data_IF_200516984811
#
_entry.id   IF_200516984811
#
_cell.length_a   1.000
_cell.length_b   1.000
_cell.length_c   1.000
_cell.angle_alpha   90.00
_cell.angle_beta   90.00
_cell.angle_gamma   90.00
#
_symmetry.space_group_name_H-M   'P 1'
#
loop_
_entity.id
_entity.type
_entity.pdbx_description
1 polymer ?
#
# COMPACT_ATOMS: atom_id res chain seq x y z
N UNK A 1 -16.13 -16.11 -15.09
CA UNK A 1 -14.64 -14.98 -14.29
C UNK A 1 -13.68 -15.88 -14.03
N UNK A 2 -12.39 -15.45 -14.02
CA UNK A 2 -11.31 -16.60 -12.99
C UNK A 2 -12.06 -16.64 -11.46
N UNK A 3 -11.44 -17.86 -11.19
CA UNK A 3 -11.27 -17.80 -9.85
C UNK A 3 -11.14 -16.73 -8.89
N UNK A 4 -11.36 -16.34 -7.63
CA UNK A 4 -10.63 -15.61 -6.72
C UNK A 4 -10.12 -16.39 -5.91
N UNK A 5 -8.87 -16.19 -5.99
CA UNK A 5 -7.54 -16.61 -5.38
C UNK A 5 -6.70 -15.82 -4.04
N UNK A 6 -7.53 -14.98 -4.30
CA UNK A 6 -7.44 -13.62 -2.77
C UNK A 6 -8.35 -12.94 -2.69
N UNK A 7 -8.71 -13.50 -1.42
CA UNK A 7 -10.43 -12.51 -0.55
C UNK A 7 -9.62 -11.53 0.19
N UNK A 8 -10.48 -10.24 0.02
CA UNK A 8 -10.41 -9.83 1.32
C UNK A 8 -11.87 -9.29 2.12
N UNK A 9 -11.69 -8.78 3.56
CA UNK A 9 -13.27 -8.93 3.84
C UNK A 9 -12.84 -7.35 4.39
N UNK A 10 -13.55 -6.37 3.46
CA UNK A 10 -13.48 -5.21 3.77
C UNK A 10 -13.79 -4.15 5.23
N UNK A 11 -15.04 -5.02 5.76
CA UNK A 11 -15.33 -4.80 7.13
C UNK A 11 -14.70 -5.38 8.19
N UNK A 12 -13.20 -5.82 8.01
CA UNK A 12 -12.41 -6.61 8.69
C UNK A 12 -10.74 -6.02 8.59
N UNK A 13 -10.39 -5.67 9.89
CA UNK A 13 -9.11 -5.46 10.37
C UNK A 13 -7.88 -5.87 9.42
N UNK A 14 -7.07 -5.34 8.95
CA UNK A 14 -5.71 -6.46 7.97
C UNK A 14 -5.56 -7.39 9.34
N UNK A 15 -5.13 -7.73 10.18
CA UNK A 15 -4.83 -8.56 11.37
C UNK A 15 -5.82 -9.44 10.97
N UNK A 16 -7.12 -9.46 10.98
CA UNK A 16 -8.48 -10.10 10.60
C UNK A 16 -8.76 -11.12 9.52
N UNK A 17 -7.86 -10.56 8.19
CA UNK A 17 -8.17 -10.97 7.09
C UNK A 17 -9.09 -12.62 7.03
N UNK A 18 -9.90 -13.11 6.43
CA UNK A 18 -9.72 -14.59 6.31
C UNK A 18 -8.81 -14.96 5.10
N UNK A 19 -7.84 -16.00 5.31
CA UNK A 19 -7.48 -16.51 4.38
C UNK A 19 -5.83 -16.52 4.02
N UNK A 20 -5.72 -15.09 4.56
CA UNK A 20 -4.16 -14.41 4.58
C UNK A 20 -3.40 -13.58 5.15
N UNK A 21 -2.41 -13.46 5.57
CA UNK A 21 -2.29 -12.39 6.63
C UNK A 21 -1.58 -11.33 5.77
N UNK A 22 -2.39 -10.23 5.24
CA UNK A 22 -1.75 -8.95 4.96
C UNK A 22 -0.55 -8.75 5.42
N UNK A 23 0.48 -8.12 4.19
CA UNK A 23 1.73 -8.06 4.66
C UNK A 23 2.01 -6.40 4.07
N UNK A 24 2.73 -5.34 4.52
CA UNK A 24 3.63 -4.49 3.89
C UNK A 24 5.00 -4.38 3.71
N UNK A 25 5.58 -6.18 3.97
CA UNK A 25 7.26 -5.51 3.45
C UNK A 25 7.53 -6.55 2.60
N UNK A 26 8.25 -6.14 1.72
CA UNK A 26 9.30 -6.58 0.55
C UNK A 26 10.43 -7.51 1.23
N UNK A 27 10.08 -9.04 1.09
CA UNK A 27 11.22 -9.91 2.15
C UNK A 27 10.82 -11.39 1.21
N UNK A 28 12.05 -11.77 0.88
CA UNK A 28 11.93 -13.18 0.19
C UNK A 28 11.26 -14.11 1.10
N UNK A 29 11.55 -14.40 2.21
CA UNK A 29 10.96 -15.52 2.89
C UNK A 29 9.78 -15.32 3.15
N UNK A 30 8.58 -14.46 2.71
CA UNK A 30 7.28 -14.30 2.91
C UNK A 30 6.75 -15.30 1.96
N UNK A 31 5.84 -16.48 2.75
CA UNK A 31 5.25 -17.59 2.16
C UNK A 31 4.40 -17.10 1.00
N UNK A 32 4.38 -17.42 -0.32
CA UNK A 32 3.45 -17.26 -1.03
C UNK A 32 1.94 -18.25 -1.32
N UNK A 33 0.86 -17.47 -1.04
CA UNK A 33 -0.84 -17.64 -0.50
C UNK A 33 -1.39 -18.23 -1.94
N UNK A 34 -0.83 -17.69 -2.71
CA UNK A 34 -1.79 -18.19 -4.44
C UNK A 34 -0.75 -18.83 -4.74
N UNK A 35 -1.33 -19.40 -6.01
CA UNK A 35 -0.15 -20.13 -7.01
C UNK A 35 -0.83 -20.12 -8.08
N UNK A 36 -0.26 -19.60 -9.11
CA UNK A 36 -0.65 -20.15 -10.28
C UNK A 36 0.53 -20.58 -11.87
N UNK A 37 -0.22 -21.53 -12.53
CA UNK A 37 0.67 -21.45 -13.81
C UNK A 37 0.72 -20.47 -14.70
N UNK A 38 1.75 -20.77 -15.79
CA UNK A 38 2.11 -19.69 -16.42
C UNK A 38 1.24 -19.87 -17.40
N UNK A 39 1.01 -18.24 -17.44
CA UNK A 39 -0.39 -17.77 -18.51
C UNK A 39 -1.65 -18.10 -17.78
N UNK A 40 -2.14 -18.68 -16.67
CA UNK A 40 -2.74 -18.86 -15.79
C UNK A 40 -3.75 -17.53 -15.52
N UNK A 41 -4.81 -17.42 -15.28
CA UNK A 41 -5.68 -15.81 -15.00
C UNK A 41 -6.09 -16.25 -13.25
N UNK A 42 -5.69 -15.28 -12.89
CA UNK A 42 -6.69 -15.41 -11.68
C UNK A 42 -6.90 -13.95 -11.15
N UNK A 43 -8.12 -14.03 -10.32
CA UNK A 43 -8.55 -12.54 -9.78
C UNK A 43 -8.19 -12.60 -8.04
N UNK A 44 -7.47 -11.16 -7.71
CA UNK A 44 -7.24 -11.34 -6.48
C UNK A 44 -8.01 -9.61 -6.04
N UNK A 45 -7.99 -9.66 -4.64
CA UNK A 45 -8.81 -8.62 -4.41
C UNK A 45 -7.87 -7.99 -3.48
N UNK A 46 -7.85 -6.89 -3.61
CA UNK A 46 -6.67 -5.90 -2.27
C UNK A 46 -7.66 -4.68 -1.45
N UNK A 47 -7.16 -4.84 -0.10
CA UNK A 47 -7.19 -3.29 0.63
C UNK A 47 -6.99 -2.59 -0.04
N UNK A 48 -7.16 -1.15 0.33
CA UNK A 48 -6.91 -0.07 0.13
C UNK A 48 -5.51 0.18 1.19
N UNK A 49 -4.72 0.89 0.44
CA UNK A 49 -2.78 1.19 0.78
C UNK A 49 -3.23 1.58 2.34
N UNK A 50 -3.91 2.33 3.14
CA UNK A 50 -4.35 2.18 4.35
C UNK A 50 -4.59 1.10 5.65
N UNK A 51 -5.18 -0.16 4.87
CA UNK A 51 -5.88 -1.48 5.28
C UNK A 51 -7.50 -0.87 5.72
N UNK A 52 -7.90 -0.04 5.29
CA UNK A 52 -8.85 0.69 6.24
C UNK A 52 -8.85 1.94 6.87
N UNK A 53 -8.04 1.78 7.27
CA UNK A 53 -7.73 2.99 8.04
C UNK A 53 -9.12 4.01 7.99
N UNK A 54 -8.72 4.54 6.43
CA UNK A 54 -9.49 6.12 5.71
C UNK A 54 -11.77 5.16 5.49
N UNK A 55 -12.15 6.23 6.27
CA UNK A 55 -13.33 5.44 6.14
C UNK A 55 -14.33 6.92 5.23
N UNK A 56 -15.10 5.84 4.67
CA UNK A 56 -16.22 6.73 4.43
C UNK A 56 -17.08 8.20 4.89
N UNK A 57 -16.38 8.49 5.76
CA UNK A 57 -17.12 9.57 6.47
C UNK A 57 -15.76 11.17 6.27
N UNK A 58 -16.77 12.47 6.82
CA UNK A 58 -15.95 13.68 6.46
C UNK A 58 -15.13 13.99 7.52
N UNK A 59 -14.34 13.24 8.60
CA UNK A 59 -13.29 13.37 9.44
C UNK A 59 -12.24 13.63 8.52
N UNK A 60 -11.25 14.91 8.67
CA UNK A 60 -10.03 14.65 8.52
C UNK A 60 -9.16 14.24 9.08
N UNK A 61 -9.49 14.03 10.03
CA UNK A 61 -8.48 13.38 11.31
C UNK A 61 -7.80 12.08 10.93
N UNK A 62 -8.86 11.04 10.52
CA UNK A 62 -8.52 10.16 10.31
C UNK A 62 -7.01 10.07 9.05
N UNK A 63 -6.83 10.64 8.11
CA UNK A 63 -5.48 11.32 7.63
C UNK A 63 -4.43 11.18 8.31
N UNK A 64 -4.80 12.54 9.80
CA UNK A 64 -3.70 12.79 10.37
C UNK A 64 -3.06 11.32 11.36
N UNK A 65 -4.32 10.93 11.60
CA UNK A 65 -3.70 9.39 12.53
C UNK A 65 -3.72 7.77 11.74
N UNK A 66 -3.67 8.11 10.07
CA UNK A 66 -2.80 6.86 9.95
C UNK A 66 -1.85 6.34 10.36
N UNK A 67 -1.96 5.03 10.96
CA UNK A 67 -0.56 4.34 11.37
C UNK A 67 0.34 4.22 9.76
N UNK A 68 1.23 4.88 10.16
CA UNK A 68 2.37 4.61 8.35
C UNK A 68 3.07 3.33 8.65
N UNK A 69 3.69 2.86 9.87
CA UNK A 69 3.69 1.81 9.90
C UNK A 69 2.96 0.21 9.37
N UNK A 70 2.01 0.31 9.38
CA UNK A 70 0.99 -0.33 8.51
C UNK A 70 0.65 -0.35 7.34
N UNK A 71 1.11 0.66 6.83
CA UNK A 71 0.95 1.14 5.11
C UNK A 71 2.28 0.46 4.30
N UNK A 72 2.20 0.11 2.98
CA UNK A 72 1.06 -0.31 2.22
C UNK A 72 1.21 -1.59 2.13
N UNK A 73 -0.57 -2.11 2.33
CA UNK A 73 -0.94 -3.35 2.45
C UNK A 73 -1.24 -3.93 0.85
N UNK A 74 -0.21 -5.06 1.00
CA UNK A 74 -0.25 -6.26 -0.15
C UNK A 74 -1.15 -7.09 -0.57
N UNK A 75 -1.85 -7.40 -1.55
CA UNK A 75 -2.45 -8.74 -1.82
C UNK A 75 -1.41 -9.64 -2.21
N UNK A 76 -1.29 -11.18 -1.64
CA UNK A 76 -0.45 -12.40 -2.14
C UNK A 76 0.44 -12.87 -1.35
N UNK A 77 1.62 -12.89 -1.38
CA UNK A 77 2.58 -13.02 -2.70
C UNK A 77 1.77 -14.17 -3.56
N UNK A 78 1.92 -14.05 -4.77
CA UNK A 78 1.71 -15.05 -5.74
C UNK A 78 2.96 -15.79 -6.19
N UNK A 79 3.36 -17.11 -5.97
CA UNK A 79 3.95 -17.91 -6.81
C UNK A 79 3.59 -18.66 -8.06
N UNK A 80 4.48 -18.16 -9.01
CA UNK A 80 3.64 -18.63 -10.53
C UNK A 80 4.79 -19.45 -10.64
N UNK A 81 4.36 -21.00 -11.06
CA UNK A 81 4.36 -22.25 -11.16
C UNK A 81 5.84 -22.30 -12.45
N UNK A 82 7.13 -22.98 -12.17
CA UNK A 82 8.60 -22.53 -13.07
C UNK A 82 8.98 -21.54 -12.94
N UNK A 83 8.64 -20.79 -12.47
CA UNK A 83 9.82 -19.29 -12.63
C UNK A 83 10.65 -19.26 -11.88
N UNK A 84 12.14 -18.60 -12.48
CA UNK A 84 13.19 -18.86 -11.28
C UNK A 84 13.56 -17.41 -11.15
N UNK A 85 14.52 -17.36 -10.00
CA UNK A 85 15.36 -15.88 -9.73
C UNK A 85 15.87 -15.13 -11.19
N UNK A 86 15.87 -14.42 -11.74
CA UNK A 86 16.43 -14.09 -13.39
C UNK A 86 15.59 -14.03 -14.16
N UNK A 87 14.17 -14.89 -14.73
CA UNK A 87 13.44 -14.74 -15.28
C UNK A 87 12.50 -13.18 -15.53
N UNK A 88 12.16 -13.24 -16.80
CA UNK A 88 11.11 -12.11 -16.86
C UNK A 88 9.95 -12.31 -16.17
N UNK A 89 9.33 -11.81 -16.02
CA UNK A 89 7.64 -12.16 -15.56
C UNK A 89 7.20 -10.84 -16.36
N UNK A 90 5.88 -11.03 -17.12
CA UNK A 90 5.09 -10.57 -17.63
C UNK A 90 3.56 -10.66 -16.85
N UNK A 91 3.36 -9.41 -16.00
CA UNK A 91 1.68 -9.54 -15.26
C UNK A 91 0.99 -9.03 -16.36
N UNK A 92 -0.12 -9.45 -16.93
CA UNK A 92 -1.29 -9.03 -17.55
C UNK A 92 -2.14 -8.51 -16.83
N UNK A 93 -2.57 -7.03 -16.49
CA UNK A 93 -4.04 -6.62 -15.73
C UNK A 93 -4.81 -6.13 -16.89
N UNK A 94 -6.26 -7.75 -16.57
CA UNK A 94 -7.11 -7.90 -17.78
C UNK A 94 -8.09 -6.88 -17.64
N UNK A 95 -8.41 -6.89 -16.13
CA UNK A 95 -9.52 -5.95 -15.38
C UNK A 95 -9.35 -5.78 -14.11
N UNK A 96 -9.81 -4.50 -13.98
CA UNK A 96 -9.44 -3.42 -12.71
C UNK A 96 -10.50 -3.07 -11.98
N UNK A 97 -11.25 -2.85 -10.53
CA UNK A 97 -12.49 -2.30 -10.70
C UNK A 97 -12.22 -2.26 -8.98
N UNK A 98 -13.44 -1.12 -8.72
CA UNK A 98 -13.18 -1.12 -7.25
C UNK A 98 -14.23 -2.84 -6.99
N UNK A 99 -14.43 -3.01 -5.72
CA UNK A 99 -15.23 -3.99 -5.06
C UNK A 99 -16.70 -3.66 -4.81
N UNK A 100 -17.32 -3.78 -5.91
CA UNK A 100 -18.29 -3.64 -6.04
C UNK A 100 -19.40 -4.42 -5.21
N UNK A 101 -20.18 -3.36 -4.53
CA UNK A 101 -21.18 -3.59 -3.41
C UNK A 101 -20.67 -4.02 -1.99
N UNK A 102 -19.24 -3.84 -1.78
CA UNK A 102 -18.31 -4.22 -0.73
C UNK A 102 -17.87 -2.49 -0.29
N UNK A 103 -17.02 -1.92 -1.32
CA UNK A 103 -16.55 -0.27 -1.05
C UNK A 103 -17.03 -0.23 -2.83
N UNK A 104 -17.30 1.79 -2.49
CA UNK A 104 -17.68 1.97 -3.86
C UNK A 104 -17.20 3.58 -3.44
N UNK A 105 -16.44 3.87 -2.75
CA UNK A 105 -15.73 5.22 -2.34
C UNK A 105 -14.17 5.10 -2.62
N UNK A 106 -13.16 6.05 -2.78
CA UNK A 106 -11.98 6.54 -2.65
C UNK A 106 -11.75 7.98 -1.85
N UNK A 107 -10.57 8.03 -1.50
CA UNK A 107 -10.37 8.91 -1.09
C UNK A 107 -9.09 10.12 -1.64
N UNK A 108 -8.54 11.27 -1.39
CA UNK A 108 -7.56 11.70 -1.93
C UNK A 108 -7.32 12.39 -0.07
N UNK A 109 -6.26 12.40 0.51
CA UNK A 109 -5.60 12.76 1.62
C UNK A 109 -4.38 13.98 1.63
N UNK A 110 -4.48 14.53 2.37
CA UNK A 110 -3.29 15.51 2.65
C UNK A 110 -2.82 15.70 3.42
N UNK A 111 -1.74 14.84 3.67
CA UNK A 111 -1.08 14.85 5.45
C UNK A 111 -0.70 15.96 5.99
N UNK A 112 -0.81 16.38 7.17
CA UNK A 112 -0.88 17.88 8.50
C UNK A 112 0.85 17.31 8.46
N UNK A 113 1.34 18.05 8.94
CA UNK A 113 2.45 18.99 9.32
C UNK A 113 3.01 17.59 10.44
N UNK A 114 2.28 16.96 11.28
CA UNK A 114 2.66 15.81 12.66
C UNK A 114 2.67 14.66 11.82
N UNK A 115 1.80 14.38 10.14
CA UNK A 115 2.36 13.10 9.64
C UNK A 115 3.92 13.42 8.72
N UNK A 116 4.75 14.28 8.82
CA UNK A 116 5.64 14.80 8.15
C UNK A 116 5.80 15.71 7.11
N UNK A 117 4.41 15.65 6.78
CA UNK A 117 3.61 17.26 5.41
C UNK A 117 3.81 16.48 4.18
N UNK A 118 4.20 17.35 3.39
CA UNK A 118 4.45 17.25 2.16
C UNK A 118 5.22 19.10 1.69
N UNK A 119 5.15 18.87 0.28
CA UNK A 119 5.32 20.42 -0.24
C UNK A 119 4.93 21.41 -0.02
N UNK A 120 3.87 21.52 0.23
CA UNK A 120 2.51 22.61 0.94
C UNK A 120 2.47 22.63 2.31
N UNK A 121 3.08 21.84 2.77
CA UNK A 121 2.61 22.08 4.67
C UNK A 121 3.17 23.67 4.87
N UNK A 122 3.70 24.38 4.61
CA UNK A 122 3.83 25.90 5.09
C UNK A 122 2.57 26.33 4.72
N UNK A 123 1.97 26.42 4.02
CA UNK A 123 0.47 26.53 3.61
C UNK A 123 -0.31 26.05 3.96
N UNK A 124 -0.98 24.54 4.42
CA UNK A 124 -1.72 23.48 4.63
C UNK A 124 -1.37 22.72 5.53
N UNK A 125 -0.93 23.48 7.20
CA UNK A 125 -0.51 22.15 7.88
C UNK A 125 -1.00 21.00 8.61
N UNK A 126 -2.22 21.59 8.09
CA UNK A 126 -3.42 20.70 8.94
C UNK A 126 -3.93 19.29 7.97
N UNK A 127 -4.24 18.09 8.77
CA UNK A 127 -5.36 17.27 7.58
C UNK A 127 -6.13 17.36 6.59
N UNK A 128 -6.15 16.89 5.67
CA UNK A 128 -7.67 17.30 4.69
C UNK A 128 -7.88 16.07 3.80
N UNK A 129 -8.93 15.71 3.78
CA UNK A 129 -9.55 14.64 3.41
C UNK A 129 -10.75 14.91 2.03
N UNK A 130 -10.58 14.06 1.17
CA UNK A 130 -11.56 14.33 0.35
C UNK A 130 -12.48 12.94 -0.37
N UNK A 131 -13.77 12.46 0.11
CA UNK A 131 -14.45 11.45 -0.24
C UNK A 131 -14.61 11.35 -1.87
N UNK A 132 -14.09 10.32 -2.52
CA UNK A 132 -14.72 10.09 -4.00
C UNK A 132 -15.65 9.13 -4.29
N UNK A 133 -16.96 9.32 -4.59
CA UNK A 133 -18.29 8.68 -5.13
C UNK A 133 -17.99 8.13 -6.07
N UNK A 134 -17.35 6.56 -6.40
CA UNK A 134 -17.47 5.78 -7.73
C UNK A 134 -18.42 5.72 -8.23
N UNK A 135 -18.37 5.86 -9.17
CA UNK A 135 -20.34 5.38 -10.15
C UNK A 135 -19.71 4.85 -11.87
N UNK A 136 -19.21 3.60 -11.73
CA UNK A 136 -18.85 3.10 -12.58
C UNK A 136 -17.11 3.84 -13.03
N UNK A 137 -16.75 4.03 -13.98
CA UNK A 137 -15.40 4.88 -14.01
C UNK A 137 -15.34 6.21 -14.05
N UNK A 138 -16.37 6.62 -12.80
CA UNK A 138 -16.90 8.02 -12.96
C UNK A 138 -16.86 8.24 -11.81
N UNK A 139 -16.00 9.10 -11.10
CA UNK A 139 -15.95 9.73 -9.55
C UNK A 139 -16.49 11.49 -9.66
N UNK A 140 -16.83 11.31 -8.59
CA UNK A 140 -17.19 13.06 -7.89
C UNK A 140 -16.89 13.13 -6.38
N UNK A 141 -16.76 14.39 -5.90
CA UNK A 141 -16.66 14.56 -4.57
C UNK A 141 -17.57 15.08 -3.50
N UNK A 142 -18.31 14.87 -2.79
CA UNK A 142 -19.32 16.04 -2.13
C UNK A 142 -18.18 17.13 -1.22
N UNK A 143 -17.04 16.95 -1.41
CA UNK A 143 -15.69 17.92 -0.46
C UNK A 143 -15.75 19.14 -1.97
N UNK A 144 -15.56 18.76 -3.32
CA UNK A 144 -15.55 19.24 -4.19
C UNK A 144 -16.32 19.66 -5.32
N UNK A 145 -17.32 20.44 -4.99
CA UNK A 145 -18.42 20.68 -5.79
C UNK A 145 -18.16 20.78 -7.18
N UNK A 146 -19.10 19.93 -8.42
CA UNK A 146 -19.45 20.75 -9.76
C UNK A 146 -17.48 19.79 -10.59
N UNK A 147 -16.88 18.94 -9.53
CA UNK A 147 -15.79 18.15 -10.18
C UNK A 147 -16.59 16.90 -9.91
N UNK A 148 -16.33 16.40 -11.51
CA UNK A 148 -16.89 15.12 -12.23
C UNK A 148 -15.78 14.25 -13.24
N UNK A 149 -14.83 13.95 -13.01
CA UNK A 149 -14.33 12.81 -14.02
C UNK A 149 -14.15 11.90 -14.50
N UNK A 150 -13.53 11.08 -15.53
CA UNK A 150 -13.06 9.30 -15.62
C UNK A 150 -11.96 9.11 -14.43
N UNK A 151 -11.99 8.59 -13.79
CA UNK A 151 -10.94 7.90 -13.23
C UNK A 151 -10.13 7.08 -14.01
N UNK A 152 -8.63 6.81 -13.20
CA UNK A 152 -7.88 5.98 -13.47
C UNK A 152 -7.97 5.09 -12.77
N UNK A 153 -8.19 3.60 -12.78
CA UNK A 153 -7.96 2.61 -11.88
C UNK A 153 -6.45 2.12 -12.33
N UNK A 154 -5.99 1.39 -11.50
CA UNK A 154 -4.42 0.85 -11.46
C UNK A 154 -4.29 0.53 -10.43
N UNK A 155 -3.33 -0.59 -9.63
CA UNK A 155 -3.16 -0.96 -8.69
C UNK A 155 -2.14 -0.94 -7.59
N UNK A 156 -1.83 0.55 -7.51
CA UNK A 156 -0.90 1.32 -7.19
C UNK A 156 0.82 0.65 -7.22
N UNK A 157 0.58 -0.51 -6.55
CA UNK A 157 2.15 -0.97 -6.23
C UNK A 157 1.97 -2.50 -6.61
N UNK A 158 3.37 -2.86 -7.75
CA UNK A 158 3.04 -4.15 -8.00
C UNK A 158 4.84 -4.98 -8.15
N UNK A 159 4.97 -5.90 -7.54
CA UNK A 159 6.43 -6.10 -7.74
C UNK A 159 7.13 -7.83 -7.30
N UNK A 160 7.97 -7.86 -7.30
CA UNK A 160 8.66 -9.48 -7.54
C UNK A 160 9.18 -9.17 -5.69
N UNK A 161 9.26 -10.31 -4.95
CA UNK A 161 10.24 -10.37 -3.96
C UNK A 161 11.47 -10.49 -4.33
N UNK A 162 12.11 -9.45 -3.42
CA UNK A 162 13.55 -9.30 -3.65
C UNK A 162 14.63 -10.37 -3.21
N UNK A 163 15.85 -10.57 -3.89
CA UNK A 163 16.41 -11.67 -3.13
C UNK A 163 17.31 -10.95 -2.27
N UNK A 164 17.68 -12.29 -1.31
CA UNK A 164 18.04 -11.88 0.20
C UNK A 164 19.76 -10.34 -0.46
N UNK A 165 20.53 -10.71 -1.11
CA UNK A 165 21.67 -10.12 -1.49
C UNK A 165 20.50 -8.48 -2.11
N UNK A 166 19.63 -8.52 -2.68
CA UNK A 166 19.40 -7.21 -2.88
C UNK A 166 18.38 -6.55 -1.64
N UNK A 167 17.92 -6.98 -0.73
CA UNK A 167 17.54 -6.58 0.58
C UNK A 167 18.40 -6.26 1.39
N UNK A 168 19.66 -7.11 1.39
CA UNK A 168 20.94 -6.35 2.20
C UNK A 168 21.46 -5.06 1.55
N UNK A 169 21.54 -5.04 0.17
CA UNK A 169 21.63 -3.37 -0.30
C UNK A 169 20.54 -2.86 -0.40
N UNK A 170 19.75 -2.67 -0.06
CA UNK A 170 18.71 -1.91 0.01
C UNK A 170 18.27 -1.41 1.63
N UNK A 171 18.94 -2.56 2.74
CA UNK A 171 18.96 -1.84 3.97
C UNK A 171 20.37 -1.24 4.29
N UNK A 172 21.38 -1.46 3.73
CA UNK A 172 22.68 -0.45 3.25
C UNK A 172 22.26 0.83 3.07
N UNK A 173 21.47 1.06 1.83
CA UNK A 173 20.71 1.98 1.66
C UNK A 173 20.68 3.36 2.64
N UNK A 174 19.47 2.31 3.11
CA UNK A 174 18.55 3.14 3.61
C UNK A 174 19.63 3.57 5.23
N UNK A 175 20.05 2.99 6.01
CA UNK A 175 20.68 2.86 7.15
C UNK A 175 22.01 3.88 7.03
N UNK A 176 22.48 4.13 5.47
CA UNK A 176 23.36 5.38 4.89
C UNK A 176 22.54 6.85 5.27
N UNK A 177 21.51 6.83 4.65
CA UNK A 177 20.28 7.79 4.88
C UNK A 177 19.98 8.32 6.42
N UNK A 178 19.85 7.80 7.59
CA UNK A 178 19.69 7.22 8.79
C UNK A 178 21.26 8.14 9.29
N UNK A 179 22.31 7.59 8.72
CA UNK A 179 23.38 7.27 9.58
C UNK A 179 24.03 8.93 8.69
N UNK A 180 23.83 10.07 7.91
CA UNK A 180 23.78 11.24 7.30
C UNK A 180 22.72 11.98 8.12
N UNK A 181 21.63 11.43 8.23
CA UNK A 181 20.46 12.59 8.66
C UNK A 181 20.78 12.51 10.28
N UNK A 182 21.67 12.02 11.24
CA UNK A 182 22.12 11.63 12.79
C UNK A 182 23.09 12.32 12.58
N UNK A 183 23.84 13.00 11.36
CA UNK A 183 25.20 13.85 11.57
C UNK A 183 24.53 15.08 11.51
N UNK A 184 24.18 15.46 10.20
CA UNK A 184 23.55 16.48 9.68
C UNK A 184 21.63 16.61 9.26
N UNK A 185 20.59 16.88 10.80
CA UNK A 185 19.29 16.70 10.04
C UNK A 185 18.96 17.52 9.26
N UNK A 186 19.95 18.67 8.47
CA UNK A 186 19.52 19.45 7.53
C UNK A 186 19.53 18.68 5.99
N UNK A 187 20.67 17.22 6.13
CA UNK A 187 20.74 17.03 4.68
C UNK A 187 19.78 16.41 3.93
N UNK A 188 18.67 16.35 4.52
CA UNK A 188 17.29 15.44 4.38
C UNK A 188 16.29 16.34 4.72
N UNK A 189 15.03 15.95 3.63
CA UNK A 189 13.86 16.89 4.15
C UNK A 189 12.85 16.80 4.93
N UNK A 190 13.00 14.97 5.19
CA UNK A 190 12.36 14.18 5.79
C UNK A 190 13.09 13.23 7.49
N UNK A 191 12.67 13.42 7.90
CA UNK A 191 13.50 12.35 9.09
C UNK A 191 13.05 11.20 8.50
N UNK A 192 14.13 10.23 8.45
CA UNK A 192 14.37 8.97 7.93
C UNK A 192 14.12 8.25 8.90
N UNK A 193 14.64 8.45 9.79
CA UNK A 193 15.00 7.33 11.23
C UNK A 193 13.27 6.90 11.56
N UNK A 194 11.93 8.16 11.51
CA UNK A 194 10.81 7.53 12.25
C UNK A 194 11.09 7.23 13.66
N UNK A 195 10.54 8.11 14.66
CA UNK A 195 10.89 7.14 15.93
C UNK A 195 10.49 6.09 16.30
N UNK A 196 9.29 5.51 15.17
CA UNK A 196 8.70 4.27 15.53
C UNK A 196 9.77 3.36 14.96
N UNK A 197 10.06 2.31 15.28
CA UNK A 197 10.08 1.16 15.65
C UNK A 197 9.57 0.92 13.69
N UNK A 198 10.59 0.24 12.99
CA UNK A 198 9.95 -0.28 11.56
C UNK A 198 8.53 -1.27 11.60
N UNK A 199 7.50 -0.63 11.33
CA UNK A 199 6.50 -1.15 12.17
C UNK A 199 5.94 -2.17 11.41
N UNK A 200 5.74 -2.99 12.25
CA UNK A 200 5.32 -4.23 12.20
C UNK A 200 4.37 -5.22 11.36
N UNK A 201 4.04 -4.62 10.18
CA UNK A 201 3.04 -5.48 9.61
C UNK A 201 3.44 -6.70 9.72
N UNK A 202 2.27 -7.60 10.14
CA UNK A 202 1.96 -9.09 10.80
C UNK A 202 2.26 -10.14 9.39
N UNK A 203 3.13 -10.87 8.85
CA UNK A 203 4.22 -11.11 9.93
C UNK A 203 5.82 -10.64 9.49
N UNK A 204 6.66 -9.29 10.21
CA UNK A 204 7.67 -9.47 9.67
C UNK A 204 8.07 -10.71 9.67
N UNK A 205 8.81 -10.98 8.56
CA UNK A 205 9.24 -12.20 8.57
C UNK A 205 10.79 -12.54 9.09
N UNK A 206 11.86 -11.78 9.03
CA UNK A 206 12.57 -10.91 9.74
C UNK A 206 13.30 -9.73 9.66
N UNK A 207 13.86 -9.59 10.83
CA UNK A 207 14.51 -8.27 10.83
C UNK A 207 15.36 -7.48 9.40
N UNK A 208 14.84 -6.32 8.93
CA UNK A 208 15.61 -5.83 8.05
C UNK A 208 14.59 -5.76 6.75
N UNK A 209 13.25 -6.87 6.97
CA UNK A 209 12.69 -6.31 5.55
C UNK A 209 11.64 -5.35 5.49
N UNK A 210 11.88 -4.84 4.50
CA UNK A 210 11.79 -3.09 3.69
C UNK A 210 9.83 -2.87 3.71
N UNK A 211 9.46 -1.77 4.00
CA UNK A 211 8.47 -1.15 3.63
C UNK A 211 7.86 -1.31 2.35
N UNK A 212 6.98 -1.78 2.31
CA UNK A 212 6.20 -1.74 0.84
C UNK A 212 5.81 -0.14 0.23
#
# INVERSE_FOLDING_TARGET
>A
MPEVKFEVDVDSPPDEQPGANPFNRWHPDIPAVVEVDDGETARLEALDWTGGQITDNDDPNEVRDVDLNQVHYLAGPVHVDGAEPGDLLKVEFLDMGPLNGRSEFGFTGTFSQQNGGGFLTDHFPDAAKSIWDLDGYTVSSRHIPDVRYEGKIHPGLAGCAPSQELLERWNEREQALIDEFEEDPSSIQNDPTGEEEPGVANPPPKDGALMA
#
